data_IF_440670466397
#
_entry.id   IF_440670466397
#
_cell.length_a   1.000
_cell.length_b   1.000
_cell.length_c   1.000
_cell.angle_alpha   90.00
_cell.angle_beta   90.00
_cell.angle_gamma   90.00
#
_symmetry.space_group_name_H-M   'P 1'
#
loop_
_entity.id
_entity.type
_entity.pdbx_description
1 polymer ?
#
# COMPACT_ATOMS: atom_id res chain seq x y z
N UNK A 1 9.11 71.76 -24.44
CA UNK A 1 8.68 70.52 -24.74
C UNK A 1 10.19 69.64 -24.14
N UNK A 2 10.36 69.70 -23.02
CA UNK A 2 10.97 68.99 -22.26
C UNK A 2 11.12 68.05 -20.62
N UNK A 3 9.89 68.23 -20.86
CA UNK A 3 9.27 67.13 -19.53
C UNK A 3 8.75 65.76 -20.25
N UNK A 4 8.96 65.57 -21.08
CA UNK A 4 8.72 63.96 -21.97
C UNK A 4 10.00 63.12 -21.50
N UNK A 5 11.23 63.51 -21.28
CA UNK A 5 12.32 62.96 -21.19
C UNK A 5 12.77 62.27 -19.76
N UNK A 6 12.21 62.85 -19.04
CA UNK A 6 12.29 62.29 -17.47
C UNK A 6 11.39 61.55 -17.15
N UNK A 7 10.21 61.58 -17.67
CA UNK A 7 9.20 60.64 -16.92
C UNK A 7 9.15 59.25 -17.68
N UNK A 8 10.02 59.18 -18.63
CA UNK A 8 10.33 57.42 -19.06
C UNK A 8 11.88 57.11 -18.99
N UNK A 9 12.57 58.06 -18.40
CA UNK A 9 13.80 57.75 -17.18
C UNK A 9 13.40 56.91 -15.83
N UNK A 10 12.33 57.62 -15.30
CA UNK A 10 12.10 56.97 -14.08
C UNK A 10 11.18 55.72 -14.00
N UNK A 11 10.68 54.85 -15.17
CA UNK A 11 9.66 54.03 -15.33
C UNK A 11 10.71 52.73 -15.72
N UNK A 12 11.99 52.54 -16.67
CA UNK A 12 12.39 51.62 -16.85
C UNK A 12 13.59 51.33 -15.62
N UNK A 13 13.15 51.27 -14.48
CA UNK A 13 14.15 50.27 -13.41
C UNK A 13 14.37 49.02 -13.51
N UNK A 14 14.75 48.08 -13.22
CA UNK A 14 15.19 47.02 -13.80
C UNK A 14 13.92 46.11 -13.41
N UNK A 15 12.64 45.97 -13.99
CA UNK A 15 12.23 44.73 -13.39
C UNK A 15 12.83 43.51 -14.54
N UNK A 16 13.07 43.81 -15.56
CA UNK A 16 13.89 42.60 -16.46
C UNK A 16 14.98 42.13 -15.83
N UNK A 17 15.26 42.46 -14.54
CA UNK A 17 16.31 41.56 -13.76
C UNK A 17 16.06 40.37 -12.53
N UNK A 18 14.70 40.36 -12.73
CA UNK A 18 13.72 39.88 -11.61
C UNK A 18 12.98 38.61 -12.14
N UNK A 19 12.55 39.50 -13.51
CA UNK A 19 11.70 38.09 -14.47
C UNK A 19 12.19 37.31 -15.41
N UNK A 20 13.30 37.66 -15.54
CA UNK A 20 14.47 36.63 -16.69
C UNK A 20 15.20 36.07 -15.55
N UNK A 21 15.35 35.66 -14.44
CA UNK A 21 15.12 33.70 -14.08
C UNK A 21 14.70 32.96 -14.69
N UNK A 22 15.04 33.00 -16.29
CA UNK A 22 15.39 31.71 -17.05
C UNK A 22 14.55 30.81 -16.84
N UNK A 23 12.77 30.68 -17.70
CA UNK A 23 12.46 29.31 -17.39
C UNK A 23 13.48 28.55 -18.18
N UNK A 24 14.79 28.20 -17.26
CA UNK A 24 15.83 27.03 -17.83
C UNK A 24 14.93 25.87 -17.44
N UNK A 25 14.72 24.93 -18.37
CA UNK A 25 14.47 23.52 -18.79
C UNK A 25 14.89 23.15 -17.40
N UNK A 26 14.73 23.44 -15.91
CA UNK A 26 15.58 22.96 -14.98
C UNK A 26 15.09 20.94 -15.59
N UNK A 27 15.69 20.20 -16.00
CA UNK A 27 15.98 18.66 -15.20
C UNK A 27 15.32 18.16 -14.02
N UNK A 28 14.52 16.99 -13.54
CA UNK A 28 14.47 16.93 -12.51
C UNK A 28 15.44 16.83 -11.88
N UNK A 29 16.38 16.12 -12.30
CA UNK A 29 17.64 15.92 -11.35
C UNK A 29 18.37 17.52 -11.47
N UNK A 30 18.48 18.29 -12.12
CA UNK A 30 19.17 19.42 -11.21
C UNK A 30 18.12 20.45 -10.51
N UNK A 31 17.06 19.96 -10.43
CA UNK A 31 16.29 20.94 -9.40
C UNK A 31 16.60 19.98 -8.17
N UNK A 32 16.45 18.97 -8.31
CA UNK A 32 17.02 18.06 -7.01
C UNK A 32 18.15 18.62 -6.51
N UNK A 33 19.10 18.36 -7.47
CA UNK A 33 20.59 18.79 -6.84
C UNK A 33 20.12 19.89 -5.97
N UNK A 34 19.69 21.40 -6.65
CA UNK A 34 20.05 22.59 -6.30
C UNK A 34 19.19 23.11 -5.21
N UNK A 35 18.12 22.16 -4.97
CA UNK A 35 16.96 22.57 -3.48
C UNK A 35 17.24 21.38 -2.93
N UNK A 36 17.20 20.00 -3.05
CA UNK A 36 17.47 18.76 -1.99
C UNK A 36 18.76 18.80 -1.48
N UNK A 37 19.74 19.21 -2.41
CA UNK A 37 21.13 18.34 -2.09
C UNK A 37 21.59 17.35 -2.72
N UNK A 38 22.95 16.59 -2.13
CA UNK A 38 23.38 15.09 -2.44
C UNK A 38 22.57 14.61 -1.78
N UNK A 39 21.65 13.34 -2.18
CA UNK A 39 20.81 12.00 -1.13
C UNK A 39 21.72 11.83 -0.51
N UNK A 40 21.80 11.92 0.75
CA UNK A 40 22.35 11.83 2.19
C UNK A 40 22.35 10.02 2.28
N UNK A 41 23.08 9.87 3.09
CA UNK A 41 22.67 8.25 3.95
C UNK A 41 21.58 8.00 4.55
N UNK A 42 21.13 8.74 5.54
CA UNK A 42 20.50 8.90 6.15
C UNK A 42 18.45 9.20 5.17
N UNK A 43 19.04 10.02 4.09
CA UNK A 43 17.37 9.76 3.29
C UNK A 43 17.48 8.69 2.84
N UNK A 44 18.78 7.93 2.33
CA UNK A 44 18.53 6.54 1.55
C UNK A 44 18.25 5.18 2.81
N UNK A 45 18.50 5.58 4.05
CA UNK A 45 17.85 4.92 5.18
C UNK A 45 16.45 4.91 5.30
N UNK A 46 15.91 6.03 5.43
CA UNK A 46 14.24 6.77 5.24
C UNK A 46 13.44 6.09 4.27
N UNK A 47 14.47 6.03 2.79
CA UNK A 47 13.92 6.15 2.19
C UNK A 47 13.43 4.25 1.93
N UNK A 48 14.55 3.59 2.17
CA UNK A 48 14.34 2.18 2.38
C UNK A 48 13.77 1.62 2.97
N UNK A 49 13.70 1.83 4.54
CA UNK A 49 12.59 1.74 5.71
C UNK A 49 10.68 1.94 5.10
N UNK A 50 11.17 3.33 4.32
CA UNK A 50 9.64 3.29 4.12
C UNK A 50 9.06 2.63 2.98
N UNK A 51 9.97 1.98 2.01
CA UNK A 51 9.34 1.69 0.68
C UNK A 51 9.44 0.25 1.73
N UNK A 52 9.77 -0.64 2.10
CA UNK A 52 9.90 -1.80 2.76
C UNK A 52 8.69 -2.13 3.72
N UNK A 53 8.41 -0.81 4.33
CA UNK A 53 7.12 -0.84 5.02
C UNK A 53 5.75 -0.81 4.65
N UNK A 54 5.87 -0.01 3.00
CA UNK A 54 5.04 -0.41 2.63
C UNK A 54 4.68 -2.03 1.70
N UNK A 55 5.96 -2.16 1.15
CA UNK A 55 6.26 -3.18 0.75
C UNK A 55 5.36 -4.64 1.84
N UNK A 56 6.01 -4.67 2.64
CA UNK A 56 5.57 -5.61 3.71
C UNK A 56 3.97 -5.45 4.22
N UNK A 57 3.03 -4.04 3.70
CA UNK A 57 1.88 -4.13 3.85
C UNK A 57 1.38 -4.54 2.50
N UNK A 58 1.76 -4.03 1.58
CA UNK A 58 1.78 -4.92 0.58
C UNK A 58 0.98 -6.43 0.62
N UNK A 59 2.43 -6.97 0.92
CA UNK A 59 2.51 -8.30 0.75
C UNK A 59 1.34 -9.09 2.10
N UNK A 60 1.17 -8.37 3.17
CA UNK A 60 0.12 -8.55 3.77
C UNK A 60 -0.89 -8.51 3.87
N UNK A 61 -1.56 -7.69 2.88
CA UNK A 61 -2.51 -7.34 2.26
C UNK A 61 -3.17 -8.48 0.88
N UNK A 62 -1.88 -9.17 0.65
CA UNK A 62 -2.09 -10.30 -0.78
C UNK A 62 -2.93 -11.30 0.22
N UNK A 63 -2.05 -11.67 1.06
CA UNK A 63 -2.10 -13.04 2.42
C UNK A 63 -3.53 -12.84 2.70
N UNK A 64 -3.92 -11.82 3.05
CA UNK A 64 -5.46 -11.37 3.86
C UNK A 64 -6.21 -11.55 2.74
N UNK A 65 -6.62 -11.49 1.07
CA UNK A 65 -7.10 -11.44 0.19
C UNK A 65 -7.58 -12.94 -0.31
N UNK A 66 -6.25 -13.44 -0.43
CA UNK A 66 -6.04 -14.66 -1.57
C UNK A 66 -5.59 -15.51 -0.38
N UNK A 67 -4.81 -15.61 0.66
CA UNK A 67 -3.98 -16.97 1.22
C UNK A 67 -5.57 -17.28 2.86
N UNK A 68 -6.51 -16.19 2.52
CA UNK A 68 -7.23 -16.54 3.47
C UNK A 68 -8.64 -16.76 3.40
N UNK A 69 -8.76 -16.63 2.00
CA UNK A 69 -10.23 -17.02 1.18
C UNK A 69 -11.20 -18.39 1.76
N UNK A 70 -12.22 -18.49 1.74
CA UNK A 70 -12.54 -19.68 2.59
C UNK A 70 -12.52 -20.47 1.16
N UNK A 71 -12.02 -21.81 0.93
CA UNK A 71 -11.84 -22.60 -0.25
C UNK A 71 -13.55 -23.41 -1.09
N UNK A 72 -14.40 -23.34 -1.58
CA UNK A 72 -15.25 -24.52 -1.72
C UNK A 72 -14.63 -25.58 -1.53
N UNK A 73 -16.15 -26.36 -1.08
CA UNK A 73 -15.91 -27.31 -0.10
C UNK A 73 -17.34 -28.61 -0.73
N UNK A 74 -17.16 -29.63 -0.56
CA UNK A 74 -17.84 -30.86 -1.25
C UNK A 74 -18.59 -32.08 -0.21
N UNK A 75 -19.68 -32.76 -0.21
CA UNK A 75 -19.51 -33.64 0.91
C UNK A 75 -18.71 -35.30 0.47
N UNK A 76 -17.99 -35.57 1.20
CA UNK A 76 -17.17 -36.89 0.66
C UNK A 76 -18.33 -37.93 1.61
N UNK A 77 -18.93 -37.91 1.82
CA UNK A 77 -20.13 -39.27 2.65
C UNK A 77 -21.77 -38.40 2.82
N UNK A 78 -22.22 -39.68 2.42
CA UNK A 78 -23.59 -39.91 2.88
C UNK A 78 -24.10 -39.53 3.86
N UNK A 79 -23.35 -38.82 4.79
CA UNK A 79 -24.28 -38.24 6.23
C UNK A 79 -23.71 -36.88 5.98
N UNK A 80 -23.53 -36.35 4.99
CA UNK A 80 -23.26 -34.94 4.68
C UNK A 80 -24.56 -34.32 4.17
N UNK A 81 -24.93 -33.28 4.85
CA UNK A 81 -26.30 -32.55 3.92
C UNK A 81 -25.54 -30.94 3.48
N UNK A 82 -25.82 -31.15 1.69
CA UNK A 82 -25.31 -30.05 0.90
C UNK A 82 -26.00 -28.59 1.85
N UNK A 83 -27.26 -28.74 2.18
CA UNK A 83 -28.04 -27.98 3.19
C UNK A 83 -27.75 -27.13 4.41
N UNK A 84 -26.60 -27.76 4.84
CA UNK A 84 -26.49 -27.73 6.20
C UNK A 84 -24.83 -26.59 6.01
N UNK A 85 -24.63 -26.14 7.25
CA UNK A 85 -23.50 -25.54 7.17
C UNK A 85 -22.10 -26.29 7.72
N UNK A 86 -21.16 -26.39 6.77
CA UNK A 86 -19.61 -27.07 7.35
C UNK A 86 -19.38 -27.29 8.88
N UNK A 87 -19.98 -26.05 9.46
CA UNK A 87 -20.02 -26.13 11.41
C UNK A 87 -20.59 -27.00 11.72
N UNK A 88 -21.75 -27.36 11.13
CA UNK A 88 -22.66 -28.65 11.94
C UNK A 88 -22.43 -29.62 11.66
N UNK A 89 -21.42 -30.25 10.34
CA UNK A 89 -21.30 -31.47 10.49
C UNK A 89 -20.02 -31.86 10.74
N UNK A 90 -19.97 -33.56 10.94
CA UNK A 90 -18.65 -34.26 11.18
C UNK A 90 -17.59 -33.95 10.35
N UNK A 91 -16.32 -33.53 10.78
CA UNK A 91 -15.32 -33.06 9.63
C UNK A 91 -14.73 -34.21 8.88
N UNK A 92 -15.41 -35.39 9.40
CA UNK A 92 -15.16 -36.77 8.10
C UNK A 92 -16.29 -37.00 6.83
N UNK A 93 -17.09 -35.87 7.28
CA UNK A 93 -18.60 -35.92 6.29
C UNK A 93 -18.27 -35.11 5.05
N UNK A 94 -17.29 -34.25 4.94
CA UNK A 94 -16.87 -33.18 3.90
C UNK A 94 -15.52 -32.92 3.71
N UNK A 95 -15.27 -32.50 2.54
CA UNK A 95 -13.70 -32.44 2.51
C UNK A 95 -13.56 -30.96 1.61
N UNK A 96 -12.21 -30.37 1.44
CA UNK A 96 -12.09 -29.49 0.59
C UNK A 96 -11.41 -29.73 -0.99
N UNK A 97 -12.92 -28.93 -1.61
CA UNK A 97 -12.72 -29.51 -2.97
C UNK A 97 -10.65 -29.06 -3.78
N UNK A 98 -10.11 -28.77 -2.76
CA UNK A 98 -8.84 -28.53 -3.66
C UNK A 98 -7.60 -28.78 -2.60
N UNK A 99 -8.20 -29.50 -1.82
CA UNK A 99 -7.60 -30.16 -0.37
C UNK A 99 -7.06 -28.75 0.37
N UNK A 100 -6.19 -29.64 1.35
CA UNK A 100 -5.99 -28.39 2.94
C UNK A 100 -4.76 -27.65 2.70
N UNK A 101 -4.23 -27.62 1.49
CA UNK A 101 -2.93 -26.60 1.27
C UNK A 101 -3.36 -25.33 0.43
N UNK A 102 -4.39 -25.18 -0.05
CA UNK A 102 -4.77 -24.06 -1.25
C UNK A 102 -4.86 -22.77 -0.17
N UNK A 103 -5.58 -22.58 0.99
CA UNK A 103 -5.78 -21.88 1.53
C UNK A 103 -5.61 -22.06 3.25
N UNK A 104 -4.76 -20.82 3.81
CA UNK A 104 -4.60 -20.95 5.48
C UNK A 104 -5.73 -21.06 6.23
N UNK A 105 -6.87 -20.74 5.70
CA UNK A 105 -8.47 -21.24 6.49
C UNK A 105 -8.59 -23.01 6.04
N UNK A 106 -8.03 -23.37 5.04
CA UNK A 106 -8.40 -24.78 5.34
C UNK A 106 -7.10 -25.57 5.79
N UNK A 107 -6.13 -24.86 6.21
CA UNK A 107 -4.87 -25.52 6.07
C UNK A 107 -4.78 -25.60 8.04
N UNK A 108 -4.97 -24.73 8.57
CA UNK A 108 -5.21 -24.14 9.97
C UNK A 108 -6.90 -24.23 10.79
N UNK A 109 -7.87 -24.76 9.87
CA UNK A 109 -9.12 -24.81 10.50
C UNK A 109 -9.49 -23.61 10.58
N UNK A 110 -9.68 -22.51 10.08
CA UNK A 110 -9.55 -21.25 10.91
C UNK A 110 -11.50 -20.81 10.34
N UNK A 111 -12.03 -22.11 10.12
CA UNK A 111 -13.69 -21.40 10.27
C UNK A 111 -14.34 -21.34 11.26
N UNK A 112 -15.78 -21.66 11.20
CA UNK A 112 -16.48 -21.33 12.38
C UNK A 112 -16.29 -20.46 13.63
N UNK A 113 -16.36 -21.26 14.58
CA UNK A 113 -15.83 -20.73 16.20
C UNK A 113 -14.35 -20.10 16.32
N UNK A 114 -13.40 -20.45 15.01
CA UNK A 114 -11.99 -20.14 14.74
C UNK A 114 -12.15 -18.77 14.10
N UNK A 115 -13.08 -18.11 13.06
CA UNK A 115 -12.71 -17.51 12.44
C UNK A 115 -12.32 -15.81 13.09
N UNK A 116 -12.58 -15.60 14.40
CA UNK A 116 -12.07 -14.10 14.70
C UNK A 116 -10.85 -14.62 14.83
N UNK A 117 -9.72 -15.51 15.08
CA UNK A 117 -8.29 -15.65 15.12
C UNK A 117 -7.50 -15.02 14.24
N UNK A 118 -8.41 -14.87 12.67
CA UNK A 118 -7.89 -14.57 11.81
C UNK A 118 -8.19 -13.01 11.83
N UNK A 119 -9.17 -12.26 11.98
CA UNK A 119 -9.61 -10.61 12.76
C UNK A 119 -8.10 -9.93 13.34
N UNK A 120 -8.23 -10.99 14.77
CA UNK A 120 -7.21 -10.57 15.57
C UNK A 120 -5.87 -10.64 14.99
N UNK A 121 -5.28 -11.15 14.41
CA UNK A 121 -4.32 -11.14 13.76
C UNK A 121 -3.84 -9.80 12.76
N UNK A 122 -5.11 -9.92 12.13
CA UNK A 122 -4.91 -8.87 11.10
C UNK A 122 -5.01 -7.37 11.82
N UNK A 123 -5.96 -7.32 12.88
CA UNK A 123 -6.22 -6.16 13.42
C UNK A 123 -4.99 -5.71 14.17
N UNK A 124 -4.01 -6.95 14.61
CA UNK A 124 -2.58 -6.18 15.72
C UNK A 124 -1.47 -5.81 14.41
N UNK A 125 -1.71 -6.41 13.12
CA UNK A 125 -0.76 -5.86 12.16
C UNK A 125 -0.89 -4.44 12.29
N UNK A 126 -2.41 -3.78 11.45
CA UNK A 126 -2.42 -2.97 11.33
C UNK A 126 -2.30 -1.63 12.90
N UNK A 127 -2.46 -2.47 13.77
CA UNK A 127 -2.01 -1.76 15.06
C UNK A 127 -0.69 -1.30 15.06
N UNK A 128 0.45 -2.34 14.86
CA UNK A 128 1.67 -1.99 14.70
C UNK A 128 2.00 -0.67 13.71
N UNK A 129 1.24 -1.26 12.26
CA UNK A 129 1.60 -0.04 11.29
C UNK A 129 1.12 1.42 12.04
N UNK A 130 0.34 1.57 12.71
CA UNK A 130 0.13 3.20 13.42
C UNK A 130 0.86 3.10 14.42
N UNK A 131 1.19 2.19 15.12
CA UNK A 131 2.39 2.75 16.47
C UNK A 131 3.79 3.18 15.76
#
# INVERSE_FOLDING_TARGET
VEDEKGLKQGLLRPQQEEEEEEQKKLTIDEMLQKWTGEFGWWQLRHFVLTSLAWTLEALHTMVMIFADREPPWQCSSTSCSPASSVCSMAETSWEWVQGHGVSTVSEWGLICGNKYKVGVAQSAFFLGCLA
#
